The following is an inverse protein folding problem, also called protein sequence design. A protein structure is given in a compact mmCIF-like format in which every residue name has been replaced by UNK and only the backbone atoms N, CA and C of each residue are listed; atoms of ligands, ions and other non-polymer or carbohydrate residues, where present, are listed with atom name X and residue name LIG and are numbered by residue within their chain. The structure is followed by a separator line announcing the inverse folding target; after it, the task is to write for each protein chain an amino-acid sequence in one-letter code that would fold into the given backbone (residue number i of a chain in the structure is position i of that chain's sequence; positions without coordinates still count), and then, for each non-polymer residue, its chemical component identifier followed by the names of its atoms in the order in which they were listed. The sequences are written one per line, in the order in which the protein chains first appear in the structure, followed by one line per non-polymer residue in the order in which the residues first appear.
data_IF_421266519972
#
_entry.id   IF_421266519972
#
_cell.length_a   1.000
_cell.length_b   1.000
_cell.length_c   1.000
_cell.angle_alpha   90.00
_cell.angle_beta   90.00
_cell.angle_gamma   90.00
#
_symmetry.space_group_name_H-M   'P 1'
#
loop_
_entity.id
_entity.type
_entity.pdbx_description
1 polymer ?
#
# COMPACT_ATOMS: atom_id res chain seq x y z
N UNK A 1 39.48 19.97 -24.53
CA UNK A 1 37.67 20.41 -24.31
C UNK A 1 36.49 19.50 -24.26
N UNK A 2 36.25 18.71 -23.80
CA UNK A 2 34.88 17.75 -24.02
C UNK A 2 33.48 17.97 -23.23
N UNK A 3 32.54 18.55 -23.93
CA UNK A 3 31.41 18.10 -23.05
C UNK A 3 30.89 16.68 -21.79
N UNK A 4 31.05 16.84 -20.50
CA UNK A 4 30.94 15.17 -20.09
C UNK A 4 30.24 15.79 -18.71
N UNK A 5 29.29 16.58 -18.78
CA UNK A 5 28.29 16.93 -17.51
C UNK A 5 27.34 16.35 -17.60
N UNK A 6 26.89 15.75 -18.55
CA UNK A 6 25.58 14.52 -18.24
C UNK A 6 25.49 13.31 -17.60
N UNK A 7 26.75 12.61 -18.11
CA UNK A 7 26.50 11.66 -17.78
C UNK A 7 27.21 11.04 -16.22
N UNK A 8 27.97 12.13 -15.32
CA UNK A 8 28.68 11.99 -14.28
C UNK A 8 27.78 12.22 -12.99
N UNK A 9 26.45 12.72 -13.47
CA UNK A 9 25.44 13.24 -12.42
C UNK A 9 24.69 12.14 -12.04
N UNK A 10 24.29 11.00 -13.20
CA UNK A 10 23.78 9.67 -13.36
C UNK A 10 24.32 8.71 -12.65
N UNK A 11 25.43 8.92 -12.70
CA UNK A 11 26.34 7.86 -11.62
C UNK A 11 26.08 7.93 -10.61
N UNK A 12 25.89 9.05 -10.22
CA UNK A 12 26.64 9.66 -9.06
C UNK A 12 24.52 9.52 -7.83
N UNK A 13 24.06 9.56 -8.80
CA UNK A 13 22.20 9.32 -8.01
C UNK A 13 22.01 7.37 -7.81
N UNK A 14 22.67 6.76 -9.12
CA UNK A 14 22.47 5.50 -9.27
C UNK A 14 23.30 4.86 -8.02
N UNK A 15 24.42 5.42 -7.63
CA UNK A 15 25.45 4.73 -6.50
C UNK A 15 24.66 5.28 -4.79
N UNK A 16 23.78 6.44 -4.73
CA UNK A 16 22.95 6.71 -3.81
C UNK A 16 21.89 5.93 -3.65
N UNK A 17 21.27 6.31 -4.26
CA UNK A 17 19.65 5.28 -4.66
C UNK A 17 19.99 3.61 -3.90
N UNK A 18 20.88 3.01 -4.67
CA UNK A 18 21.25 1.44 -4.68
C UNK A 18 21.92 1.09 -3.13
N UNK A 19 22.61 2.34 -1.67
CA UNK A 19 22.73 2.58 -1.00
C UNK A 19 21.75 1.90 0.13
N UNK A 20 20.64 2.28 0.06
CA UNK A 20 19.37 2.26 0.83
C UNK A 20 18.47 0.85 0.58
N UNK A 21 19.11 0.18 -0.76
CA UNK A 21 17.91 -1.05 -1.11
C UNK A 21 18.90 -2.06 -1.74
N UNK A 22 19.34 -3.07 -1.26
CA UNK A 22 20.04 -3.97 -1.37
C UNK A 22 21.55 -4.25 -2.52
N UNK A 23 21.94 -4.83 -2.25
CA UNK A 23 22.92 -4.95 -2.74
C UNK A 23 23.06 -4.57 -4.55
N UNK A 24 23.65 -3.69 -5.08
CA UNK A 24 23.71 -3.40 -6.61
C UNK A 24 23.79 -4.90 -7.68
N UNK A 25 22.94 -4.90 -8.66
CA UNK A 25 22.86 -5.75 -9.52
C UNK A 25 24.30 -5.70 -10.30
N UNK A 26 25.04 -7.01 -10.93
CA UNK A 26 26.48 -7.41 -10.73
C UNK A 26 26.63 -6.48 -11.70
N UNK A 27 26.10 -5.87 -12.74
CA UNK A 27 26.19 -5.92 -14.26
C UNK A 27 26.49 -4.04 -14.13
N UNK A 28 25.50 -3.74 -13.06
CA UNK A 28 26.07 -2.30 -12.07
C UNK A 28 27.37 -1.64 -11.76
N UNK A 29 27.50 -2.95 -10.61
CA UNK A 29 28.61 -2.97 -10.23
C UNK A 29 30.33 -3.23 -11.26
N UNK A 30 29.72 -4.50 -12.11
CA UNK A 30 30.97 -3.98 -13.27
C UNK A 30 31.14 -2.61 -14.18
N UNK A 31 30.16 -1.69 -14.33
CA UNK A 31 30.45 -0.93 -15.40
C UNK A 31 30.59 0.57 -14.20
N UNK A 32 30.29 0.32 -13.08
CA UNK A 32 30.88 1.43 -12.43
C UNK A 32 32.61 1.09 -11.92
N UNK A 33 33.02 -0.47 -11.99
CA UNK A 33 34.18 -0.67 -11.50
C UNK A 33 35.35 -0.20 -12.69
N UNK A 34 34.66 -0.34 -13.97
CA UNK A 34 35.60 -0.14 -14.98
C UNK A 34 35.62 1.15 -15.09
N UNK A 35 34.45 2.12 -15.03
CA UNK A 35 34.45 4.01 -15.08
C UNK A 35 35.51 4.23 -14.00
N UNK A 36 35.46 4.11 -13.15
CA UNK A 36 36.52 4.22 -11.90
C UNK A 36 37.78 3.95 -12.30
N UNK A 37 38.31 3.05 -12.94
CA UNK A 37 39.72 2.32 -13.73
C UNK A 37 39.92 3.61 -15.01
N UNK A 38 39.04 4.24 -15.55
CA UNK A 38 39.24 4.82 -16.41
C UNK A 38 39.10 6.37 -16.85
N UNK A 39 38.49 6.53 -15.22
CA UNK A 39 38.53 8.37 -14.71
C UNK A 39 39.09 8.39 -13.44
N UNK A 40 39.95 9.36 -13.17
CA UNK A 40 40.79 9.40 -11.80
C UNK A 40 40.22 10.31 -10.96
N UNK A 41 38.96 11.44 -11.69
CA UNK A 41 38.23 11.97 -11.49
C UNK A 41 37.36 11.60 -10.40
N UNK A 42 36.58 10.32 -11.16
CA UNK A 42 35.04 9.89 -10.15
C UNK A 42 36.37 8.74 -9.48
N UNK A 43 37.57 8.29 -9.34
CA UNK A 43 38.27 7.43 -8.79
C UNK A 43 38.22 8.41 -6.96
N UNK A 44 38.90 9.76 -7.23
CA UNK A 44 39.35 10.73 -6.45
C UNK A 44 37.92 10.88 -5.26
N UNK A 45 37.33 10.85 -6.25
CA UNK A 45 35.92 11.74 -5.16
C UNK A 45 35.08 9.74 -4.90
N UNK A 46 35.00 9.07 -5.44
CA UNK A 46 35.04 7.83 -4.20
C UNK A 46 35.74 7.48 -3.31
N UNK A 47 36.88 7.88 -3.16
CA UNK A 47 38.01 7.21 -2.57
C UNK A 47 37.37 8.54 -1.37
N UNK A 48 37.13 9.78 -1.50
CA UNK A 48 36.77 10.50 -0.61
C UNK A 48 35.20 10.34 0.31
N UNK A 49 34.83 9.77 -0.53
CA UNK A 49 33.22 9.30 0.09
C UNK A 49 33.45 7.61 0.95
N UNK A 50 34.34 7.05 0.77
CA UNK A 50 35.10 5.66 1.47
C UNK A 50 35.78 6.33 2.76
N UNK A 51 36.63 7.35 2.82
CA UNK A 51 37.03 7.88 3.64
C UNK A 51 35.45 8.71 4.91
N UNK A 52 34.83 9.31 4.15
CA UNK A 52 33.64 10.21 5.23
C UNK A 52 33.09 8.77 6.08
N UNK A 53 32.88 8.06 4.88
CA UNK A 53 32.19 6.66 5.48
C UNK A 53 32.59 6.10 6.61
N UNK A 54 34.07 5.65 6.39
CA UNK A 54 34.97 5.56 7.27
C UNK A 54 34.71 6.43 8.84
N UNK A 55 34.84 7.83 8.92
CA UNK A 55 34.93 8.68 9.70
C UNK A 55 33.64 8.43 10.71
N UNK A 56 32.73 8.18 9.58
CA UNK A 56 30.95 8.02 10.31
C UNK A 56 30.76 6.61 10.85
N UNK A 57 30.96 5.47 10.63
CA UNK A 57 31.14 4.57 11.07
C UNK A 57 31.83 4.09 12.24
N UNK A 58 33.27 4.94 12.76
CA UNK A 58 33.95 4.10 13.62
C UNK A 58 34.19 5.08 14.62
N UNK A 59 33.45 6.69 14.52
CA UNK A 59 33.76 7.53 15.37
C UNK A 59 32.46 8.51 15.88
N UNK A 60 31.42 8.20 15.42
CA UNK A 60 29.67 8.82 15.59
C UNK A 60 29.07 8.63 16.63
N UNK A 61 28.84 7.46 16.71
CA UNK A 61 27.62 6.65 17.10
C UNK A 61 27.98 5.76 18.27
N UNK A 62 27.99 6.21 19.86
CA UNK A 62 27.87 4.96 20.71
C UNK A 62 27.12 3.86 20.76
N UNK A 63 27.55 2.84 21.14
CA UNK A 63 26.71 1.88 20.67
C UNK A 63 25.37 2.25 21.12
N UNK A 64 24.40 2.06 20.50
CA UNK A 64 22.78 3.11 20.58
C UNK A 64 22.39 1.95 22.38
N UNK A 65 21.55 2.89 23.07
CA UNK A 65 21.73 2.13 24.56
C UNK A 65 20.60 1.04 23.95
N UNK A 66 20.13 0.59 24.81
CA UNK A 66 19.09 -0.94 24.48
C UNK A 66 17.86 -0.62 24.43
N UNK A 67 17.62 -0.03 23.09
CA UNK A 67 16.50 0.25 23.49
C UNK A 67 15.21 -0.77 22.83
N UNK A 68 15.93 -2.05 22.42
CA UNK A 68 15.28 -3.14 22.43
C UNK A 68 14.61 -3.50 23.50
N UNK A 69 15.21 -3.57 24.70
CA UNK A 69 14.40 -4.31 25.76
C UNK A 69 13.31 -2.86 26.24
N UNK A 70 13.67 -1.57 26.02
CA UNK A 70 12.61 -0.66 26.33
C UNK A 70 11.43 -0.53 25.79
N UNK A 71 11.61 -1.39 24.17
CA UNK A 71 10.45 -1.57 23.28
C UNK A 71 9.74 -2.69 24.05
N UNK A 72 10.56 -3.83 24.02
CA UNK A 72 10.36 -5.14 24.38
C UNK A 72 9.10 -4.78 25.78
N UNK A 73 9.72 -4.35 26.88
CA UNK A 73 8.98 -3.72 28.02
C UNK A 73 7.81 -3.07 28.04
N UNK A 74 8.11 -1.99 26.92
CA UNK A 74 6.56 -1.18 26.28
C UNK A 74 5.74 -2.12 25.59
N UNK A 75 5.82 -2.69 24.90
CA UNK A 75 5.35 -3.72 24.22
C UNK A 75 4.38 -5.54 24.80
N UNK A 76 5.17 -5.37 26.02
CA UNK A 76 5.06 -6.45 26.94
C UNK A 76 3.80 -6.05 28.15
N UNK A 77 4.44 -4.95 28.83
CA UNK A 77 3.42 -4.08 29.53
C UNK A 77 2.20 -3.58 28.81
N UNK A 78 2.17 -3.24 27.45
CA UNK A 78 1.07 -3.12 26.84
C UNK A 78 -0.03 -4.63 26.85
N UNK A 79 -0.35 -4.39 27.66
CA UNK A 79 -1.57 -5.27 27.97
C UNK A 79 -2.55 -5.04 26.96
N UNK A 80 -2.98 -5.84 25.79
CA UNK A 80 -4.28 -6.23 25.35
C UNK A 80 -5.47 -5.64 26.19
N UNK A 81 -5.27 -4.47 26.00
CA UNK A 81 -6.50 -3.92 26.74
C UNK A 81 -7.81 -3.72 25.78
N UNK A 82 -8.20 -4.85 25.81
CA UNK A 82 -9.46 -4.39 25.15
C UNK A 82 -9.89 -3.39 25.11
N UNK A 83 -10.17 -2.26 24.55
CA UNK A 83 -10.60 -1.13 24.48
C UNK A 83 -12.02 -0.79 24.96
N UNK A 84 -12.32 -0.74 26.65
CA UNK A 84 -13.57 -0.71 27.34
C UNK A 84 -14.20 0.11 25.75
N UNK A 85 -15.35 -0.59 24.77
CA UNK A 85 -15.67 -0.58 23.77
C UNK A 85 -16.48 1.53 24.14
N UNK A 86 -15.44 2.09 23.84
CA UNK A 86 -15.45 3.27 23.95
C UNK A 86 -16.83 4.01 22.64
N UNK A 87 -17.90 3.76 23.22
CA UNK A 87 -19.00 4.18 22.35
C UNK A 87 -18.34 3.93 21.03
N UNK A 88 -18.58 2.90 20.37
CA UNK A 88 -18.30 2.23 19.10
C UNK A 88 -19.72 2.42 18.62
N UNK A 89 -20.37 3.42 17.68
CA UNK A 89 -21.27 4.24 16.85
C UNK A 89 -22.21 2.75 16.79
N UNK A 90 -23.16 2.44 17.44
CA UNK A 90 -23.55 1.03 17.32
C UNK A 90 -23.67 0.33 16.01
N UNK A 91 -22.52 -0.32 15.97
CA UNK A 91 -22.24 -0.72 14.57
C UNK A 91 -23.86 -1.64 13.99
N UNK A 92 -23.92 -1.27 13.39
CA UNK A 92 -25.09 -1.78 12.67
C UNK A 92 -25.06 -3.22 12.36
N UNK A 93 -26.28 -4.08 13.56
CA UNK A 93 -25.48 -5.83 13.78
C UNK A 93 -25.57 -6.52 11.89
N UNK A 94 -24.52 -7.51 12.10
CA UNK A 94 -24.78 -8.63 10.64
C UNK A 94 -25.57 -9.23 9.86
N UNK A 95 -26.72 -9.17 11.07
CA UNK A 95 -28.00 -9.13 10.55
C UNK A 95 -28.81 -8.18 9.99
N UNK A 96 -28.79 -6.84 10.93
CA UNK A 96 -29.62 -5.43 10.11
C UNK A 96 -28.88 -5.13 8.66
N UNK A 97 -27.22 -5.64 8.21
CA UNK A 97 -26.69 -5.41 7.21
C UNK A 97 -27.33 -6.34 6.50
N UNK A 98 -27.26 -7.56 6.06
CA UNK A 98 -28.07 -8.66 5.66
C UNK A 98 -29.54 -8.15 5.26
N UNK A 99 -30.31 -8.21 6.35
CA UNK A 99 -31.81 -7.56 5.93
C UNK A 99 -31.40 -6.11 4.76
N UNK A 100 -31.34 -4.90 5.34
CA UNK A 100 -30.81 -3.64 4.48
C UNK A 100 -30.54 -4.47 2.92
N UNK A 101 -29.23 -5.31 2.69
CA UNK A 101 -28.95 -5.87 1.74
C UNK A 101 -30.23 -6.82 1.02
N UNK A 102 -30.74 -7.60 1.48
CA UNK A 102 -32.21 -7.82 0.91
C UNK A 102 -32.96 -7.44 0.38
N UNK A 103 -33.38 -6.37 1.12
CA UNK A 103 -34.20 -5.02 0.98
C UNK A 103 -33.84 -4.63 -0.39
N UNK A 104 -32.71 -3.96 -0.91
CA UNK A 104 -32.36 -3.17 -1.69
C UNK A 104 -32.17 -4.24 -3.10
N UNK A 105 -31.75 -5.40 -3.23
CA UNK A 105 -31.55 -6.76 -3.90
C UNK A 105 -33.56 -7.09 -4.28
N UNK A 106 -34.20 -6.77 -3.47
CA UNK A 106 -35.54 -6.97 -3.84
C UNK A 106 -36.48 -5.87 -4.45
N UNK A 107 -35.54 -4.68 -4.15
CA UNK A 107 -36.36 -3.41 -4.81
C UNK A 107 -35.36 -2.94 -6.15
N UNK A 108 -34.25 -3.35 -6.04
CA UNK A 108 -33.62 -3.42 -7.95
C UNK A 108 -34.59 -4.51 -8.83
N UNK A 109 -34.90 -6.23 -8.34
CA UNK A 109 -35.38 -7.10 -9.15
C UNK A 109 -36.50 -6.59 -9.24
N UNK A 110 -37.44 -5.96 -8.57
CA UNK A 110 -39.05 -5.26 -8.69
C UNK A 110 -39.16 -4.38 -9.71
N UNK A 111 -38.01 -2.98 -9.54
CA UNK A 111 -38.03 -2.40 -10.31
C UNK A 111 -37.58 -2.79 -12.49
N UNK A 112 -36.90 -3.99 -12.53
CA UNK A 112 -36.92 -4.59 -13.28
C UNK A 112 -38.01 -5.38 -14.16
N UNK A 113 -38.91 -5.57 -12.91
CA UNK A 113 -40.17 -6.79 -13.65
C UNK A 113 -40.90 -5.06 -13.76
N UNK A 114 -40.80 -4.15 -13.53
CA UNK A 114 -41.99 -3.47 -14.17
C UNK A 114 -42.19 -3.06 -14.92
N UNK A 115 -43.61 -2.98 -15.37
CA UNK A 115 -43.85 -2.54 -17.00
C UNK A 115 -42.97 -1.08 -17.43
N UNK A 116 -42.87 -0.15 -16.65
CA UNK A 116 -42.34 0.97 -17.26
C UNK A 116 -40.45 0.43 -17.54
N UNK A 117 -40.39 -0.60 -17.03
CA UNK A 117 -38.99 -0.79 -17.68
C UNK A 117 -38.61 -1.54 -18.42
N UNK A 118 -39.61 -2.55 -18.57
CA UNK A 118 -39.96 -2.84 -20.41
C UNK A 118 -40.03 -1.76 -21.55
N UNK A 119 -41.15 -0.92 -21.24
CA UNK A 119 -41.78 0.43 -22.30
C UNK A 119 -40.21 1.18 -22.22
N UNK A 120 -40.21 1.30 -21.57
CA UNK A 120 -38.34 2.28 -21.60
C UNK A 120 -37.11 1.45 -22.64
N UNK A 121 -37.05 0.37 -21.68
CA UNK A 121 -36.46 -0.67 -22.49
C UNK A 121 -36.48 -0.41 -24.39
N UNK A 122 -38.01 -1.16 -24.33
CA UNK A 122 -38.46 -0.74 -25.95
C UNK A 122 -38.29 0.56 -26.53
N UNK A 123 -38.49 1.97 -25.76
CA UNK A 123 -38.10 2.92 -26.42
C UNK A 123 -36.81 3.70 -26.69
N UNK A 124 -35.58 3.05 -25.51
CA UNK A 124 -34.34 3.16 -26.00
C UNK A 124 -33.45 2.41 -26.18
N UNK A 125 -33.68 0.79 -26.59
CA UNK A 125 -33.13 -0.17 -26.91
C UNK A 125 -31.62 -0.36 -25.90
N UNK A 126 -31.31 -1.44 -26.67
CA UNK A 126 -29.92 -2.16 -25.32
C UNK A 126 -29.09 -1.54 -25.00
N UNK A 127 -28.92 0.01 -25.77
CA UNK A 127 -27.92 0.85 -24.95
C UNK A 127 -28.13 1.62 -23.85
N UNK A 128 -29.18 1.74 -24.18
CA UNK A 128 -29.93 1.68 -21.90
C UNK A 128 -29.34 1.03 -21.44
N UNK A 129 -29.88 -0.51 -21.60
CA UNK A 129 -29.20 -1.76 -20.61
C UNK A 129 -27.58 -1.63 -20.15
N UNK A 130 -26.63 -1.23 -20.87
CA UNK A 130 -25.23 -1.41 -20.62
C UNK A 130 -25.16 -0.29 -19.33
N UNK A 131 -25.19 1.13 -19.16
CA UNK A 131 -25.21 2.12 -18.26
C UNK A 131 -25.77 1.43 -16.89
N UNK A 132 -27.19 1.39 -16.86
CA UNK A 132 -27.94 0.62 -15.99
C UNK A 132 -27.36 -0.48 -15.27
N UNK A 133 -26.93 -1.28 -16.02
CA UNK A 133 -25.60 -2.47 -15.52
C UNK A 133 -24.89 -2.60 -14.87
N UNK A 134 -24.17 -1.44 -15.37
CA UNK A 134 -22.24 -0.80 -14.84
C UNK A 134 -22.77 0.04 -13.53
N UNK A 135 -24.00 0.93 -13.33
CA UNK A 135 -24.41 1.36 -12.36
C UNK A 135 -24.70 0.65 -11.16
N UNK A 136 -25.70 -0.60 -11.32
CA UNK A 136 -25.93 -1.02 -9.96
C UNK A 136 -25.36 -2.17 -9.99
N UNK A 137 -24.05 -2.74 -11.01
CA UNK A 137 -22.78 -3.52 -10.62
C UNK A 137 -21.52 -2.75 -9.56
N UNK A 138 -21.77 -1.47 -9.95
CA UNK A 138 -20.85 -0.23 -9.24
C UNK A 138 -21.10 -0.28 -7.45
N UNK A 139 -22.84 0.23 -7.39
CA UNK A 139 -23.32 0.52 -6.55
C UNK A 139 -23.18 -0.97 -5.46
N UNK A 140 -23.48 -2.67 -6.35
CA UNK A 140 -23.04 -3.85 -5.35
C UNK A 140 -21.82 -3.76 -5.22
N UNK A 141 -21.00 -3.87 -5.67
CA UNK A 141 -19.48 -3.86 -5.41
C UNK A 141 -18.73 -3.05 -4.06
N UNK A 142 -19.57 -1.69 -3.97
CA UNK A 142 -19.44 -0.81 -3.17
C UNK A 142 -19.92 -1.02 -1.99
N UNK A 143 -21.12 -1.82 -2.05
CA UNK A 143 -21.91 -2.23 -0.82
C UNK A 143 -20.89 -3.35 -0.10
N UNK A 144 -20.85 -4.36 -1.35
CA UNK A 144 -19.86 -5.39 -0.53
C UNK A 144 -18.38 -5.18 0.27
N UNK A 145 -17.83 -4.11 -0.56
CA UNK A 145 -16.71 -3.80 0.22
C UNK A 145 -16.81 -3.17 1.17
N UNK A 146 -17.76 -2.51 1.77
CA UNK A 146 -18.30 -1.74 3.22
C UNK A 146 -18.60 -3.32 3.67
N UNK A 147 -19.24 -4.04 3.73
CA UNK A 147 -19.74 -4.71 4.32
C UNK A 147 -18.60 -5.51 4.76
N UNK A 148 -17.55 -6.09 4.09
CA UNK A 148 -16.46 -7.21 4.42
C UNK A 148 -15.96 -6.39 5.28
N UNK A 149 -15.64 -5.32 4.65
CA UNK A 149 -14.49 -3.50 6.17
C UNK A 149 -14.93 -3.88 7.00
N UNK A 150 -16.09 -3.81 7.37
CA UNK A 150 -17.21 -3.43 8.50
C UNK A 150 -17.14 -4.47 9.50
N UNK A 151 -17.07 -6.02 8.71
CA UNK A 151 -17.60 -6.84 9.22
C UNK A 151 -16.25 -7.98 9.49
N UNK A 152 -15.12 -7.60 9.18
CA UNK A 152 -13.75 -8.62 8.99
C UNK A 152 -13.81 -8.71 10.68
N UNK A 153 -13.66 -7.99 11.71
CA UNK A 153 -13.33 -8.78 12.85
C UNK A 153 -14.14 -9.71 13.00
N UNK A 154 -15.73 -9.54 13.13
CA UNK A 154 -16.37 -10.34 13.42
C UNK A 154 -16.94 -11.91 12.56
N UNK A 155 -16.18 -11.61 11.43
CA UNK A 155 -15.96 -12.80 10.47
C UNK A 155 -14.72 -13.31 10.79
N UNK A 156 -13.90 -12.99 11.24
CA UNK A 156 -12.32 -13.48 11.84
C UNK A 156 -12.08 -14.17 13.06
N UNK A 157 -13.23 -13.68 13.61
CA UNK A 157 -13.51 -14.40 14.83
C UNK A 157 -14.35 -15.56 14.64
N UNK A 158 -15.55 -15.46 14.28
CA UNK A 158 -16.05 -16.53 13.47
C UNK A 158 -15.65 -17.54 12.63
N UNK A 159 -14.36 -17.44 11.81
CA UNK A 159 -13.71 -18.27 11.07
C UNK A 159 -12.25 -18.71 11.98
N UNK A 160 -12.26 -18.62 13.54
CA UNK A 160 -11.23 -19.01 13.92
C UNK A 160 -9.75 -18.68 13.34
N UNK A 161 -9.59 -17.70 12.63
CA UNK A 161 -8.71 -16.83 11.88
C UNK A 161 -7.83 -15.92 12.80
N UNK A 162 -7.14 -16.19 13.78
CA UNK A 162 -6.38 -15.64 14.65
C UNK A 162 -4.68 -15.31 14.18
#
# INVERSE_FOLDING_TARGET
MAKHTGLTAHVSEEIFEASGEGPLPFLARLRISIHLFFCSRCAGEAKKMELLHSVMIDDFFPSAPALEDAIMQKISAETIDEEPAADAPAGLSLRSWVIIGCFVLLSLSTAFFGMDFINVADAQGSSFLLPVGITIGAVLTGYGAFFIGSHLKELSSRFGIH
#
